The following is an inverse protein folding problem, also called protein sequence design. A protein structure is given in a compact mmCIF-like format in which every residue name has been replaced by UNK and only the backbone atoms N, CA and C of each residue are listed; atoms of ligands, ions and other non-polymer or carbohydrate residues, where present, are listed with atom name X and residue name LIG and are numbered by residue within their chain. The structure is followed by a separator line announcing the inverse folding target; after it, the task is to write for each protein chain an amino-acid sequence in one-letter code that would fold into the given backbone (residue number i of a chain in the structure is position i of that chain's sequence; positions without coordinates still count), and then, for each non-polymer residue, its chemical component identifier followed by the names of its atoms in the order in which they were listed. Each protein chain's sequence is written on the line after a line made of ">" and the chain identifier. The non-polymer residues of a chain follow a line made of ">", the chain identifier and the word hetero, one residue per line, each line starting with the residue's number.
data_IF_160698386137
#
_entry.id   IF_160698386137
#
_cell.length_a   1.000
_cell.length_b   1.000
_cell.length_c   1.000
_cell.angle_alpha   90.00
_cell.angle_beta   90.00
_cell.angle_gamma   90.00
#
_symmetry.space_group_name_H-M   'P 1'
#
loop_
_entity.id
_entity.type
_entity.pdbx_description
1 polymer ?
#
# COMPACT_ATOMS: atom_id res chain seq x y z
N UNK A 1 12.49 0.97 24.54
CA UNK A 1 12.47 -0.28 23.91
C UNK A 1 12.15 0.08 22.25
N UNK A 2 12.64 -0.50 21.42
CA UNK A 2 12.44 -0.27 20.00
C UNK A 2 11.18 -1.06 19.31
N UNK A 3 10.31 -0.55 18.64
CA UNK A 3 9.38 -1.22 17.65
C UNK A 3 10.18 -1.96 16.79
N UNK A 4 9.88 -3.36 16.49
CA UNK A 4 10.17 -3.78 14.95
C UNK A 4 9.20 -3.67 13.87
N UNK A 5 9.30 -3.06 13.23
CA UNK A 5 8.43 -3.61 12.06
C UNK A 5 8.89 -4.51 11.04
N UNK A 6 8.21 -5.23 10.83
CA UNK A 6 8.09 -6.65 9.93
C UNK A 6 7.19 -6.62 8.82
N UNK A 7 8.31 -7.25 7.52
CA UNK A 7 7.78 -7.13 6.02
C UNK A 7 7.28 -5.91 5.71
N UNK A 8 8.27 -4.50 5.84
CA UNK A 8 8.00 -3.48 5.40
C UNK A 8 8.02 -3.24 4.43
N UNK A 9 7.15 -2.35 3.29
CA UNK A 9 7.46 -2.02 2.00
C UNK A 9 7.28 -3.86 1.05
N UNK A 10 6.13 -4.71 1.26
CA UNK A 10 5.53 -5.84 0.65
C UNK A 10 5.10 -5.03 -0.67
N UNK A 11 5.31 -5.77 -1.79
CA UNK A 11 4.23 -5.00 -3.05
C UNK A 11 3.50 -5.95 -2.92
N UNK A 12 2.45 -5.74 -2.41
CA UNK A 12 0.68 -6.04 -2.91
C UNK A 12 0.54 -6.20 -4.13
N UNK A 13 -0.40 -7.31 -4.84
CA UNK A 13 -1.21 -7.68 -5.98
C UNK A 13 -2.29 -7.59 -6.25
N UNK A 14 -3.63 -7.37 -6.41
CA UNK A 14 -4.67 -7.69 -6.79
C UNK A 14 -5.53 -7.59 -8.05
N UNK A 15 -6.83 -8.09 -8.01
CA UNK A 15 -7.34 -7.33 -9.06
C UNK A 15 -8.10 -6.06 -9.15
N UNK A 16 -8.16 -5.23 -10.28
CA UNK A 16 -9.25 -4.13 -10.89
C UNK A 16 -10.12 -4.50 -11.45
N UNK A 17 -11.47 -4.58 -11.77
CA UNK A 17 -12.11 -5.01 -12.39
C UNK A 17 -13.29 -3.33 -12.76
N UNK A 18 -12.54 -2.51 -11.88
CA UNK A 18 -13.36 -1.21 -12.13
C UNK A 18 -13.38 -0.68 -13.53
N UNK A 19 -13.48 1.02 -13.52
CA UNK A 19 -13.25 1.77 -14.40
C UNK A 19 -11.80 2.67 -14.31
N UNK A 20 -11.69 3.90 -14.68
CA UNK A 20 -11.08 5.03 -14.58
C UNK A 20 -11.11 5.72 -13.43
N UNK A 21 -12.72 5.54 -12.47
CA UNK A 21 -12.51 6.13 -11.55
C UNK A 21 -12.87 5.51 -10.04
N UNK A 22 -13.57 4.32 -10.63
CA UNK A 22 -13.55 2.92 -9.12
C UNK A 22 -13.01 2.10 -9.54
N UNK A 23 -12.09 1.76 -8.11
CA UNK A 23 -11.72 0.91 -7.66
C UNK A 23 -12.55 -0.54 -7.52
N UNK A 24 -12.48 -1.55 -8.22
CA UNK A 24 -13.46 -3.24 -8.08
C UNK A 24 -12.78 -4.17 -8.25
N UNK A 25 -12.43 -4.58 -6.67
CA UNK A 25 -12.29 -5.85 -6.84
C UNK A 25 -12.96 -7.42 -7.65
N UNK A 26 -12.31 -8.01 -7.97
CA UNK A 26 -13.03 -9.16 -8.64
C UNK A 26 -13.75 -10.32 -7.49
N UNK A 27 -14.54 -11.14 -8.08
CA UNK A 27 -15.46 -11.92 -7.22
C UNK A 27 -14.20 -12.84 -6.63
N UNK A 28 -13.72 -13.56 -7.06
CA UNK A 28 -12.85 -14.17 -6.85
C UNK A 28 -11.30 -13.54 -6.63
N UNK A 29 -11.39 -12.62 -5.35
CA UNK A 29 -10.11 -11.81 -4.37
C UNK A 29 -9.21 -13.38 -4.70
N UNK A 30 -7.87 -12.78 -5.93
CA UNK A 30 -6.49 -13.73 -5.58
C UNK A 30 -5.31 -12.54 -5.26
N UNK A 31 -4.79 -12.28 -4.00
CA UNK A 31 -3.91 -11.51 -3.67
C UNK A 31 -2.38 -12.34 -3.71
N UNK A 32 -1.23 -11.50 -5.19
CA UNK A 32 0.07 -11.88 -4.70
C UNK A 32 0.64 -11.03 -4.19
N UNK A 33 2.03 -12.02 -3.37
CA UNK A 33 2.56 -10.35 -3.00
C UNK A 33 4.28 -10.57 -3.28
N UNK A 34 5.03 -9.59 -2.67
CA UNK A 34 6.20 -9.91 -3.20
C UNK A 34 7.45 -10.95 -2.43
N UNK A 35 6.69 -11.17 -1.66
CA UNK A 35 7.13 -12.34 -0.61
C UNK A 35 7.20 -13.97 -1.39
N UNK A 36 6.34 -13.67 -2.61
CA UNK A 36 6.47 -15.37 -3.31
C UNK A 36 7.19 -14.92 -4.56
N UNK A 37 7.52 -13.73 -4.99
CA UNK A 37 8.65 -13.68 -6.13
C UNK A 37 9.56 -13.63 -5.68
N UNK A 38 10.50 -13.44 -6.80
CA UNK A 38 12.39 -13.30 -6.75
C UNK A 38 12.46 -11.96 -6.20
N UNK A 39 13.35 -12.29 -5.26
CA UNK A 39 13.96 -10.30 -4.53
C UNK A 39 15.56 -10.69 -4.40
N UNK A 40 15.97 -9.44 -4.61
CA UNK A 40 17.54 -8.86 -4.17
C UNK A 40 17.50 -7.35 -3.32
N UNK A 41 18.11 -8.02 -2.20
CA UNK A 41 18.40 -6.93 -1.71
C UNK A 41 19.83 -6.61 -1.26
N UNK A 42 20.51 -4.75 -1.88
CA UNK A 42 21.69 -4.28 -1.69
C UNK A 42 21.56 -3.40 -0.57
N UNK A 43 22.98 -3.56 -0.16
CA UNK A 43 22.88 -2.77 1.56
C UNK A 43 24.29 -2.04 1.40
N UNK A 44 24.22 -0.63 1.24
CA UNK A 44 25.33 0.60 0.95
C UNK A 44 25.16 1.03 2.24
N UNK A 45 26.77 1.22 2.73
CA UNK A 45 26.62 2.34 4.07
C UNK A 45 27.51 3.04 3.77
N UNK A 46 27.38 4.53 3.71
CA UNK A 46 28.36 5.59 3.67
C UNK A 46 28.10 6.34 5.18
N UNK A 47 29.30 7.41 5.14
CA UNK A 47 29.58 8.23 5.98
C UNK A 47 28.35 8.82 6.97
N UNK A 48 27.16 9.31 5.86
CA UNK A 48 26.42 10.19 6.57
C UNK A 48 24.69 9.18 6.30
N UNK A 49 25.03 8.40 5.53
CA UNK A 49 23.40 7.83 5.67
C UNK A 49 23.76 6.48 5.15
N UNK A 50 23.02 5.40 5.25
CA UNK A 50 22.68 3.95 4.69
C UNK A 50 21.50 3.85 3.84
N UNK A 51 21.81 2.98 3.02
CA UNK A 51 20.79 3.03 2.01
C UNK A 51 20.64 1.31 1.45
N UNK A 52 19.15 1.00 1.54
CA UNK A 52 19.11 -0.15 0.99
C UNK A 52 18.19 -0.26 -0.08
N UNK A 53 18.49 -0.81 -1.10
CA UNK A 53 17.95 -1.65 -2.93
C UNK A 53 17.26 -2.46 -2.84
N UNK A 54 16.08 -2.70 -2.91
CA UNK A 54 15.35 -3.77 -2.76
C UNK A 54 14.64 -4.02 -4.27
N UNK A 55 14.73 -4.94 -4.50
CA UNK A 55 14.75 -5.09 -6.24
C UNK A 55 13.34 -6.88 -6.23
N UNK A 56 12.28 -6.53 -6.28
CA UNK A 56 11.24 -7.72 -6.70
C UNK A 56 10.97 -7.97 -7.79
N UNK A 57 10.32 -9.48 -8.58
CA UNK A 57 10.08 -9.73 -9.64
C UNK A 57 8.97 -10.83 -9.23
N UNK A 58 8.15 -10.17 -9.69
CA UNK A 58 6.73 -11.52 -9.50
C UNK A 58 5.88 -11.24 -10.94
N UNK A 59 5.56 -12.59 -10.71
CA UNK A 59 4.59 -13.31 -11.92
C UNK A 59 3.41 -12.89 -11.49
N UNK A 60 2.46 -12.33 -12.23
CA UNK A 60 1.12 -12.11 -12.14
C UNK A 60 0.56 -12.09 -13.09
N UNK A 61 -1.03 -12.42 -13.19
CA UNK A 61 -2.02 -12.33 -14.30
C UNK A 61 -2.05 -11.13 -15.34
N UNK A 62 -1.46 -11.53 -16.74
CA UNK A 62 -1.51 -10.32 -17.53
C UNK A 62 -2.66 -9.12 -17.54
N UNK A 63 -3.93 -9.98 -17.12
CA UNK A 63 -5.11 -9.37 -17.62
C UNK A 63 -6.40 -9.89 -16.54
N UNK A 64 -7.58 -9.89 -16.38
CA UNK A 64 -8.78 -10.59 -15.89
C UNK A 64 -9.40 -11.97 -16.51
N UNK A 65 -8.50 -12.55 -17.44
CA UNK A 65 -8.76 -13.79 -18.49
C UNK A 65 -7.87 -14.63 -17.20
N UNK A 66 -6.49 -14.32 -17.27
CA UNK A 66 -5.88 -15.14 -16.84
C UNK A 66 -6.09 -15.06 -14.84
N UNK A 67 -6.10 -14.08 -14.61
CA UNK A 67 -6.59 -13.72 -13.31
C UNK A 67 -7.77 -15.33 -13.38
N UNK A 68 -8.60 -15.22 -13.95
CA UNK A 68 -10.18 -16.24 -13.95
C UNK A 68 -9.20 -17.67 -14.04
N UNK A 69 -8.59 -17.42 -15.13
CA UNK A 69 -7.92 -18.68 -15.32
C UNK A 69 -7.18 -19.18 -14.45
N UNK A 70 -6.67 -18.58 -13.39
CA UNK A 70 -5.20 -18.72 -12.22
C UNK A 70 -3.92 -18.93 -13.27
N UNK A 71 -3.71 -18.32 -13.96
CA UNK A 71 -2.50 -18.07 -14.77
C UNK A 71 -1.54 -17.05 -14.94
N UNK A 72 -0.35 -16.67 -14.56
CA UNK A 72 0.54 -16.07 -14.56
C UNK A 72 1.84 -15.49 -14.83
N UNK A 73 1.18 -15.19 -16.53
CA UNK A 73 2.00 -14.81 -18.11
C UNK A 73 3.00 -13.24 -17.90
N UNK A 74 2.07 -12.22 -16.84
CA UNK A 74 2.15 -11.07 -16.67
C UNK A 74 3.90 -11.24 -15.76
N UNK A 75 4.32 -10.02 -16.08
CA UNK A 75 5.03 -9.18 -15.01
C UNK A 75 4.90 -8.18 -14.22
N UNK A 76 5.53 -7.82 -12.72
CA UNK A 76 5.34 -7.19 -12.05
C UNK A 76 7.09 -6.73 -11.27
N UNK A 77 7.92 -6.02 -12.06
CA UNK A 77 8.58 -5.36 -11.38
C UNK A 77 8.67 -3.98 -10.42
N UNK A 78 9.70 -4.04 -9.32
CA UNK A 78 9.87 -3.34 -8.54
C UNK A 78 11.16 -3.24 -7.75
N UNK A 79 11.49 -1.69 -7.70
CA UNK A 79 12.35 -1.65 -7.45
C UNK A 79 12.53 -0.74 -6.02
N UNK A 80 12.63 -0.74 -4.94
CA UNK A 80 12.68 0.27 -3.49
C UNK A 80 13.86 0.57 -3.26
N UNK A 81 14.16 2.01 -2.90
CA UNK A 81 15.47 2.69 -2.44
C UNK A 81 14.84 2.88 -1.41
N UNK A 82 15.68 2.72 -0.55
CA UNK A 82 15.39 2.62 1.27
C UNK A 82 16.34 3.57 1.89
N UNK A 83 16.00 5.22 2.26
CA UNK A 83 17.51 5.83 2.94
C UNK A 83 17.62 6.12 3.92
N UNK A 84 18.22 5.97 4.60
CA UNK A 84 18.36 6.36 6.23
C UNK A 84 19.60 7.43 6.58
N UNK A 85 19.11 8.77 6.66
CA UNK A 85 20.74 9.50 6.71
C UNK A 85 20.64 9.83 8.38
N UNK A 86 22.12 9.85 8.79
CA UNK A 86 22.38 10.20 10.34
C UNK A 86 21.83 10.86 11.00
N UNK A 87 20.88 10.62 12.49
CA UNK A 87 19.94 11.38 13.18
C UNK A 87 18.99 11.95 12.43
N UNK A 88 18.56 11.64 11.52
CA UNK A 88 17.00 11.38 11.33
C UNK A 88 16.01 10.60 11.57
N UNK A 89 14.75 10.82 12.09
CA UNK A 89 13.84 10.05 12.29
C UNK A 89 12.99 9.54 11.47
N UNK A 90 13.38 10.29 10.28
CA UNK A 90 12.52 9.98 8.82
C UNK A 90 13.23 9.26 7.87
N UNK A 91 12.74 8.13 6.88
CA UNK A 91 12.84 6.97 5.98
C UNK A 91 12.59 7.27 5.18
N UNK A 92 13.67 7.39 3.73
CA UNK A 92 13.38 7.73 2.25
C UNK A 92 13.12 6.52 1.63
N UNK A 93 11.89 6.78 0.99
CA UNK A 93 11.54 5.24 -0.23
C UNK A 93 11.54 6.20 -1.17
N UNK A 94 12.00 5.28 -2.58
CA UNK A 94 11.46 5.66 -3.23
C UNK A 94 11.06 4.57 -4.25
N UNK A 95 10.47 4.55 -4.77
CA UNK A 95 9.71 3.15 -5.49
C UNK A 95 9.07 3.24 -7.39
N UNK A 96 10.43 2.45 -7.71
CA UNK A 96 9.91 2.59 -9.38
C UNK A 96 9.72 1.18 -9.69
N UNK A 97 8.14 1.05 -10.19
CA UNK A 97 7.20 0.34 -10.69
C UNK A 97 7.31 -0.03 -12.45
N UNK A 98 8.05 -0.96 -12.78
CA UNK A 98 7.61 -1.90 -14.51
C UNK A 98 6.46 -2.37 -14.23
N UNK A 99 5.75 -2.17 -14.54
CA UNK A 99 4.07 -2.44 -14.66
C UNK A 99 3.41 -3.09 -16.46
N UNK A 100 3.50 -4.24 -16.19
CA UNK A 100 3.62 -5.38 -17.42
C UNK A 100 2.38 -5.90 -17.92
N UNK A 101 1.45 -5.12 -16.75
CA UNK A 101 -0.07 -6.35 -16.97
C UNK A 101 -1.07 -4.96 -16.41
N UNK A 102 -2.12 -5.76 -16.95
CA UNK A 102 -3.39 -5.01 -16.96
C UNK A 102 -4.28 -5.46 -15.84
N UNK A 103 -5.64 -4.43 -15.87
CA UNK A 103 -6.63 -4.74 -15.11
C UNK A 103 -6.28 -4.97 -13.32
N UNK A 104 -5.34 -4.46 -12.79
CA UNK A 104 -4.85 -4.90 -11.63
C UNK A 104 -4.73 -3.44 -10.70
N UNK A 105 -4.40 -3.57 -9.23
CA UNK A 105 -4.04 -2.60 -7.97
C UNK A 105 -2.94 -3.06 -7.61
N UNK A 106 -1.89 -2.16 -7.75
CA UNK A 106 -0.26 -2.30 -7.11
C UNK A 106 -0.43 -1.67 -5.49
N UNK A 107 -0.09 -2.29 -4.42
CA UNK A 107 -0.18 -1.72 -3.05
C UNK A 107 1.50 -1.71 -2.68
N UNK A 108 1.68 -0.93 -1.52
CA UNK A 108 3.03 -1.10 -1.02
C UNK A 108 2.61 -1.57 0.53
N UNK A 109 2.43 -2.36 0.78
CA UNK A 109 2.22 -2.43 2.67
C UNK A 109 2.93 -2.49 3.20
N UNK A 110 2.87 -1.17 4.64
CA UNK A 110 3.40 -0.96 5.84
C UNK A 110 2.73 -1.57 6.91
N UNK A 111 3.15 -2.76 7.41
CA UNK A 111 2.08 -3.05 8.95
C UNK A 111 2.95 -2.29 9.58
N UNK A 112 2.29 -2.02 10.79
CA UNK A 112 2.33 -1.55 12.05
C UNK A 112 2.09 -2.78 13.64
N UNK A 113 3.47 -2.10 14.30
CA UNK A 113 3.51 -3.04 15.22
C UNK A 113 2.54 -2.59 16.83
N UNK A 114 1.73 -1.37 16.12
CA UNK A 114 0.65 -1.14 16.90
C UNK A 114 -0.90 -1.10 15.70
N UNK A 115 -1.85 -0.89 16.90
CA UNK A 115 -3.34 -0.88 16.04
C UNK A 115 -3.95 0.59 16.67
N UNK A 116 -4.27 0.87 15.80
CA UNK A 116 -4.96 2.54 16.16
C UNK A 116 -6.61 2.48 15.81
N UNK A 117 -7.31 3.22 15.91
CA UNK A 117 -8.91 2.97 15.87
C UNK A 117 -8.81 4.29 15.02
N UNK A 118 -8.66 5.20 14.39
CA UNK A 118 -8.69 6.23 13.55
C UNK A 118 -7.36 6.22 12.74
N UNK A 119 -7.33 7.27 11.79
CA UNK A 119 -6.60 7.47 10.69
C UNK A 119 -6.68 9.09 10.61
N UNK A 120 -5.66 9.65 10.59
CA UNK A 120 -5.48 11.11 10.12
C UNK A 120 -4.79 11.48 8.49
N UNK A 121 -5.80 11.90 7.69
CA UNK A 121 -5.40 12.01 6.75
C UNK A 121 -5.05 13.83 6.04
N UNK A 122 -4.81 14.42 5.18
CA UNK A 122 -5.28 15.72 4.37
C UNK A 122 -5.83 15.56 3.00
N UNK A 123 -6.26 16.65 3.02
CA UNK A 123 -7.50 17.01 2.10
C UNK A 123 -7.14 17.84 1.41
N UNK A 124 -8.38 18.70 0.05
CA UNK A 124 -8.02 19.99 -0.29
C UNK A 124 -7.91 20.92 0.75
N UNK A 125 -8.67 20.94 1.88
CA UNK A 125 -8.86 22.06 2.99
C UNK A 125 -8.72 21.94 4.15
N UNK A 126 -7.46 20.75 4.73
CA UNK A 126 -7.32 20.49 5.85
C UNK A 126 -7.33 19.03 6.49
N UNK A 127 -6.93 18.27 6.96
CA UNK A 127 -7.51 17.25 7.54
C UNK A 127 -8.47 16.65 8.47
N UNK A 128 -8.55 15.48 7.59
CA UNK A 128 -9.67 14.61 8.11
C UNK A 128 -9.43 13.66 8.95
N UNK A 129 -10.14 13.28 9.95
CA UNK A 129 -9.86 12.10 10.64
C UNK A 129 -10.86 11.17 10.49
N UNK A 130 -10.69 9.83 10.11
CA UNK A 130 -11.49 8.86 10.23
C UNK A 130 -11.54 7.74 10.67
N UNK A 131 -12.78 6.79 11.05
CA UNK A 131 -12.15 5.22 11.71
C UNK A 131 -11.27 4.27 10.91
N UNK A 132 -10.60 3.79 11.49
CA UNK A 132 -10.25 2.56 10.58
C UNK A 132 -11.11 1.51 10.26
N UNK A 133 -12.43 0.94 11.49
CA UNK A 133 -13.35 0.50 11.25
C UNK A 133 -14.91 1.19 11.62
N UNK A 134 -15.27 1.64 9.79
CA UNK A 134 -16.61 1.95 10.06
C UNK A 134 -18.03 1.27 10.64
N UNK A 135 -18.63 1.26 11.29
CA UNK A 135 -19.83 0.19 11.28
C UNK A 135 -21.02 0.91 9.63
N UNK A 136 -20.51 1.99 9.06
CA UNK A 136 -21.74 2.29 8.06
C UNK A 136 -21.04 1.89 7.00
N UNK A 137 -19.74 1.21 6.94
CA UNK A 137 -19.32 0.53 5.42
C UNK A 137 -19.87 -0.67 5.81
N UNK A 138 -19.81 -1.70 6.65
CA UNK A 138 -20.44 -2.93 7.23
C UNK A 138 -22.30 -3.01 6.54
N UNK A 139 -22.37 -1.83 7.11
CA UNK A 139 -24.05 -1.81 6.96
C UNK A 139 -24.49 -0.80 5.74
N UNK A 140 -23.94 -0.47 5.13
CA UNK A 140 -23.99 0.40 4.18
C UNK A 140 -25.46 0.05 3.07
N UNK A 141 -26.33 -1.05 2.99
CA UNK A 141 -27.72 -1.36 3.03
C UNK A 141 -28.39 -0.94 3.33
N UNK A 142 -28.31 -1.20 4.62
CA UNK A 142 -29.45 -0.41 5.85
C UNK A 142 -29.45 1.06 5.68
N UNK A 143 -28.49 1.71 5.55
CA UNK A 143 -27.93 2.89 5.32
C UNK A 143 -28.33 3.50 4.51
N UNK A 144 -28.99 2.58 2.97
CA UNK A 144 -29.57 3.01 1.94
C UNK A 144 -28.89 3.44 0.72
N UNK A 145 -27.24 2.88 1.11
CA UNK A 145 -26.58 3.67 0.18
C UNK A 145 -27.17 3.00 -1.22
N UNK A 146 -26.26 3.20 -2.15
CA UNK A 146 -26.73 2.61 -4.12
C UNK A 146 -25.30 1.56 -4.11
N UNK A 147 -24.32 1.82 -3.57
CA UNK A 147 -22.84 1.12 -4.04
C UNK A 147 -22.48 0.90 -2.82
N UNK A 148 -21.80 -0.08 -2.77
CA UNK A 148 -20.96 -0.90 -1.23
C UNK A 148 -19.87 0.47 -1.27
N UNK A 149 -19.47 0.47 -0.16
CA UNK A 149 -18.23 1.23 0.27
C UNK A 149 -16.89 0.51 0.27
N UNK A 150 -15.93 1.77 -0.10
CA UNK A 150 -14.59 0.56 -0.07
C UNK A 150 -13.84 1.63 0.73
N UNK A 151 -12.87 0.75 1.28
CA UNK A 151 -11.95 1.25 2.44
C UNK A 151 -10.79 1.80 1.82
N UNK A 152 -10.88 2.70 0.64
CA UNK A 152 -10.20 3.30 -0.10
C UNK A 152 -10.24 5.25 0.41
N UNK A 153 -9.06 5.73 1.22
CA UNK A 153 -9.46 7.09 0.99
C UNK A 153 -8.16 7.82 0.34
N UNK A 154 -8.80 8.62 -0.38
CA UNK A 154 -7.81 9.54 -0.74
C UNK A 154 -7.33 10.43 0.20
N UNK A 155 -5.90 11.14 -0.36
CA UNK A 155 -5.01 11.95 0.42
C UNK A 155 -3.96 12.74 -0.34
N UNK A 156 -3.82 13.94 0.06
CA UNK A 156 -2.74 14.64 -0.94
C UNK A 156 -1.36 14.27 -0.66
N UNK A 157 -0.97 14.46 0.64
CA UNK A 157 0.49 14.61 1.05
C UNK A 157 1.06 13.67 2.03
N UNK A 158 0.13 13.41 2.90
CA UNK A 158 0.30 12.43 3.89
C UNK A 158 -0.64 11.40 4.97
N UNK A 159 -0.80 10.80 5.43
CA UNK A 159 -1.99 9.90 6.46
C UNK A 159 -0.97 9.94 8.13
N UNK A 160 -1.37 9.72 8.93
CA UNK A 160 -0.75 9.73 10.06
C UNK A 160 -1.64 8.57 11.09
N UNK A 161 -1.46 7.38 11.61
CA UNK A 161 -1.83 6.26 12.82
C UNK A 161 -0.97 6.64 13.59
N UNK A 162 -1.43 6.88 15.07
CA UNK A 162 -1.16 7.22 15.95
C UNK A 162 -2.15 6.04 17.29
N UNK A 163 -1.34 5.37 18.15
CA UNK A 163 -2.13 5.05 19.43
C UNK A 163 -1.18 5.66 20.34
N UNK A 164 -1.39 6.47 20.96
CA UNK A 164 -1.16 6.68 22.45
C UNK A 164 0.33 7.59 22.04
N UNK A 165 1.53 6.57 22.86
CA UNK A 165 2.65 6.88 22.61
C UNK A 165 3.59 6.34 21.14
N UNK A 166 2.86 5.81 20.23
CA UNK A 166 3.44 4.94 19.08
C UNK A 166 2.64 5.90 17.76
N UNK A 167 3.08 5.85 17.07
CA UNK A 167 2.82 6.64 15.56
C UNK A 167 3.35 6.33 14.79
N UNK A 168 2.82 6.22 13.19
CA UNK A 168 4.00 6.51 11.96
C UNK A 168 2.93 7.86 11.27
N UNK A 169 3.95 8.17 10.98
CA UNK A 169 3.23 9.34 9.57
C UNK A 169 4.15 9.03 8.34
N UNK A 170 2.89 8.71 7.42
CA UNK A 170 3.20 8.40 5.72
C UNK A 170 3.63 9.74 5.15
N UNK A 171 4.50 10.05 4.48
CA UNK A 171 4.38 11.66 3.40
C UNK A 171 4.59 10.64 2.23
N UNK A 172 3.36 10.88 1.10
CA UNK A 172 3.63 11.00 -0.14
C UNK A 172 3.96 11.62 -0.76
N UNK A 173 4.72 11.64 -2.48
CA UNK A 173 4.91 12.06 -3.36
C UNK A 173 4.31 10.99 -4.90
N UNK A 174 3.10 11.65 -5.35
CA UNK A 174 2.69 11.05 -6.45
C UNK A 174 1.63 10.03 -6.40
N UNK A 175 1.72 9.09 -4.76
CA UNK A 175 0.32 8.44 -4.42
C UNK A 175 -0.92 9.08 -3.72
N UNK A 176 -2.00 8.98 -3.93
CA UNK A 176 -3.17 9.52 -3.78
C UNK A 176 -4.36 8.55 -3.00
N UNK A 177 -3.82 7.63 -2.69
CA UNK A 177 -4.49 6.90 -2.17
C UNK A 177 -4.47 5.88 -1.09
N UNK A 178 -4.88 5.52 0.21
CA UNK A 178 -4.43 5.25 1.10
C UNK A 178 -5.39 4.02 1.57
N UNK A 179 -5.17 2.80 2.28
CA UNK A 179 -6.12 2.28 3.17
C UNK A 179 -5.19 1.76 4.33
N UNK A 180 -6.40 1.56 5.34
CA UNK A 180 -5.89 0.84 6.53
C UNK A 180 -6.59 -0.28 6.94
N UNK A 181 -6.12 -1.51 6.86
CA UNK A 181 -6.84 -2.69 7.42
C UNK A 181 -6.38 -3.33 8.75
#
# INVERSE_FOLDING_TARGET
>A
SGLIYDRVLEIEESSDDGDEYDYSPSREEWRLTSAQGEHEVEVIHEAWQSRAVIRHRMAVPADLAERSARQQTGTLEAELTVTLSHNSRRIDVEARLGNHADDHRVRVLIPTPFTADTVLADTQFGSLTRPVQDEAMANWQEEGWKEAPLPVWNLLNYAVLQERRNGMALFTEGLREFEVT
#
